data_IF_146324061116
#
_entry.id   IF_146324061116
#
_cell.length_a   1.000
_cell.length_b   1.000
_cell.length_c   1.000
_cell.angle_alpha   90.00
_cell.angle_beta   90.00
_cell.angle_gamma   90.00
#
_symmetry.space_group_name_H-M   'P 1'
#
loop_
_entity.id
_entity.type
_entity.pdbx_description
1 polymer ?
#
# COMPACT_ATOMS: atom_id res chain seq x y z
N UNK A 1 53.31 2.27 4.84
CA UNK A 1 52.67 2.69 3.99
C UNK A 1 53.20 1.81 2.80
N UNK A 2 51.92 1.51 1.93
CA UNK A 2 50.43 1.81 2.15
C UNK A 2 49.44 0.68 1.83
N UNK A 3 48.16 0.33 2.38
CA UNK A 3 47.61 -0.87 1.92
C UNK A 3 46.16 0.19 1.53
N UNK A 4 46.00 0.28 0.33
CA UNK A 4 44.87 1.10 -0.05
C UNK A 4 43.79 0.12 0.10
N UNK A 5 42.61 0.56 1.46
CA UNK A 5 41.59 0.06 1.94
C UNK A 5 40.70 0.37 0.24
N UNK A 6 40.58 -0.62 -0.81
CA UNK A 6 39.11 -0.30 -1.59
C UNK A 6 38.12 -0.47 -1.06
N UNK A 7 37.30 0.38 -0.71
CA UNK A 7 35.90 0.87 -0.16
C UNK A 7 35.11 -0.22 -1.63
N UNK A 8 34.84 -1.40 -1.80
CA UNK A 8 33.81 -2.01 -1.97
C UNK A 8 32.49 -1.61 -1.57
N UNK A 9 32.21 -0.13 -2.54
CA UNK A 9 30.53 -0.22 -1.88
C UNK A 9 29.78 -1.30 -2.29
N UNK A 10 29.19 -2.27 -1.39
CA UNK A 10 28.47 -3.38 -1.25
C UNK A 10 27.33 -2.54 -1.77
N UNK A 11 26.92 -2.38 -3.58
CA UNK A 11 25.23 -2.24 -4.03
C UNK A 11 24.86 -3.55 -3.56
N UNK A 12 24.06 -3.49 -2.34
CA UNK A 12 23.15 -4.48 -2.18
C UNK A 12 22.35 -4.44 -3.09
N UNK A 13 22.02 -5.89 -3.80
CA UNK A 13 21.24 -6.12 -4.70
C UNK A 13 19.86 -5.20 -4.40
N UNK A 14 18.95 -5.43 -5.52
CA UNK A 14 17.58 -4.91 -5.62
C UNK A 14 16.77 -5.56 -4.81
N UNK A 15 15.91 -5.25 -3.66
CA UNK A 15 14.98 -5.64 -3.38
C UNK A 15 14.52 -7.23 -3.70
N UNK A 16 14.56 -7.82 -2.55
CA UNK A 16 14.02 -9.21 -2.70
C UNK A 16 12.70 -9.45 -3.34
N UNK A 17 12.35 -9.80 -4.36
CA UNK A 17 11.21 -10.56 -5.23
C UNK A 17 10.28 -11.33 -4.42
N UNK A 18 10.75 -11.56 -2.78
CA UNK A 18 10.18 -12.41 -1.92
C UNK A 18 9.14 -12.63 -1.38
N UNK A 19 8.24 -12.97 -2.03
CA UNK A 19 6.81 -13.49 -1.71
C UNK A 19 7.30 -13.88 0.12
N UNK A 20 6.15 -13.25 1.05
CA UNK A 20 6.57 -13.92 2.04
C UNK A 20 6.78 -15.56 2.02
N UNK A 21 7.45 -16.66 2.28
CA UNK A 21 7.53 -17.84 2.22
C UNK A 21 5.97 -18.43 3.50
N UNK A 22 5.39 -19.16 2.78
CA UNK A 22 4.80 -20.27 3.71
C UNK A 22 5.28 -20.44 5.25
N UNK A 23 4.39 -20.30 6.07
CA UNK A 23 4.38 -19.94 7.72
C UNK A 23 3.63 -20.53 8.49
N UNK A 24 4.21 -20.38 10.18
CA UNK A 24 3.03 -21.40 10.86
C UNK A 24 2.19 -20.29 10.92
N UNK A 25 0.68 -21.06 11.26
CA UNK A 25 -0.45 -20.66 11.76
C UNK A 25 -1.26 -19.82 9.99
N UNK A 26 -0.74 -20.40 9.30
CA UNK A 26 -1.48 -20.39 7.50
C UNK A 26 -2.77 -20.81 7.55
N UNK A 27 -3.47 -20.13 7.17
CA UNK A 27 -5.26 -21.03 7.11
C UNK A 27 -5.30 -20.95 5.36
N UNK A 28 -5.79 -21.67 5.22
CA UNK A 28 -6.47 -22.43 3.44
C UNK A 28 -7.75 -21.75 4.00
N UNK A 29 -8.04 -20.92 2.89
CA UNK A 29 -9.30 -20.34 2.57
C UNK A 29 -10.10 -21.26 1.10
N UNK A 30 -11.54 -21.60 1.48
CA UNK A 30 -12.33 -22.56 1.01
C UNK A 30 -12.38 -22.60 -0.69
N UNK A 31 -12.04 -23.50 -1.24
CA UNK A 31 -11.97 -23.33 -2.90
C UNK A 31 -13.82 -23.28 -3.06
N UNK A 32 -14.09 -21.89 -3.75
CA UNK A 32 -15.37 -21.70 -4.13
C UNK A 32 -14.94 -21.08 -5.31
N UNK A 33 -16.00 -20.58 -6.08
CA UNK A 33 -16.13 -19.87 -7.46
C UNK A 33 -15.99 -18.30 -7.05
N UNK A 34 -17.31 -17.64 -5.86
CA UNK A 34 -17.10 -16.33 -5.76
C UNK A 34 -17.40 -16.26 -4.20
N UNK A 35 -16.73 -17.43 -4.01
CA UNK A 35 -16.61 -17.42 -2.16
C UNK A 35 -15.42 -16.25 -1.67
N UNK A 36 -15.75 -15.90 0.01
CA UNK A 36 -15.23 -15.41 0.63
C UNK A 36 -14.48 -16.37 2.03
N UNK A 37 -13.46 -16.01 2.36
CA UNK A 37 -12.97 -16.58 4.30
C UNK A 37 -14.24 -16.46 4.98
N UNK A 38 -14.59 -16.71 6.21
CA UNK A 38 -15.01 -16.84 7.39
C UNK A 38 -15.01 -15.07 7.75
N UNK A 39 -14.99 -14.66 8.69
CA UNK A 39 -14.54 -13.71 9.51
C UNK A 39 -13.32 -13.72 10.22
N UNK A 40 -12.54 -13.23 9.98
CA UNK A 40 -11.00 -13.14 10.31
C UNK A 40 -10.50 -11.88 11.07
N UNK A 41 -11.06 -12.00 12.64
CA UNK A 41 -10.12 -10.92 13.89
C UNK A 41 -8.59 -10.98 13.78
N UNK A 42 -8.99 -9.72 13.79
CA UNK A 42 -7.20 -8.97 13.14
C UNK A 42 -6.73 -9.19 15.41
N UNK A 43 -5.51 -9.99 15.52
CA UNK A 43 -5.44 -9.36 17.12
C UNK A 43 -4.70 -8.15 17.47
N UNK A 44 -4.69 -7.33 16.46
CA UNK A 44 -4.64 -6.06 16.08
C UNK A 44 -5.25 -4.75 15.29
N UNK A 45 -5.87 -3.77 15.97
CA UNK A 45 -6.20 -2.94 14.66
C UNK A 45 -6.09 -3.04 13.60
N UNK A 46 -6.39 -2.99 12.43
CA UNK A 46 -5.56 -2.12 10.77
C UNK A 46 -6.44 -0.89 10.83
N UNK A 47 -5.70 0.22 10.43
CA UNK A 47 -6.13 1.69 10.60
C UNK A 47 -6.39 1.61 8.64
N UNK A 48 -7.12 1.68 8.13
CA UNK A 48 -7.26 2.20 5.96
C UNK A 48 -8.24 3.54 6.63
N UNK A 49 -7.90 4.38 5.91
CA UNK A 49 -7.80 5.76 6.04
C UNK A 49 -8.93 6.60 6.64
N UNK A 50 -8.40 6.43 7.52
CA UNK A 50 -9.37 7.17 9.19
C UNK A 50 -10.31 6.46 9.90
N UNK A 51 -10.64 5.08 9.21
CA UNK A 51 -11.47 3.98 9.90
C UNK A 51 -10.12 2.88 10.65
N UNK A 52 -10.84 2.20 11.27
CA UNK A 52 -10.21 1.17 12.35
C UNK A 52 -11.01 0.32 12.02
N UNK A 53 -10.47 -1.10 11.95
CA UNK A 53 -11.06 -2.50 11.69
C UNK A 53 -10.16 -3.28 12.64
N UNK A 54 -11.08 -4.41 12.98
CA UNK A 54 -10.56 -5.66 14.05
C UNK A 54 -10.93 -6.85 13.10
N UNK A 55 -11.27 -6.71 12.03
CA UNK A 55 -11.27 -7.85 11.33
C UNK A 55 -11.42 -7.55 9.87
N UNK A 56 -11.08 -8.57 8.88
CA UNK A 56 -11.10 -8.92 7.57
C UNK A 56 -11.24 -10.18 7.02
N UNK A 57 -11.72 -9.75 5.69
CA UNK A 57 -12.15 -11.20 4.85
C UNK A 57 -11.48 -11.38 3.33
N UNK A 58 -10.85 -12.55 2.97
CA UNK A 58 -10.38 -12.41 2.04
C UNK A 58 -11.52 -13.09 1.01
N UNK A 59 -11.00 -12.55 -0.32
CA UNK A 59 -12.08 -12.76 -1.39
C UNK A 59 -11.36 -13.59 -2.48
N UNK A 60 -11.76 -14.94 -2.99
CA UNK A 60 -11.42 -15.60 -3.23
C UNK A 60 -11.02 -14.88 -5.24
N UNK A 61 -11.87 -14.30 -5.00
CA UNK A 61 -11.76 -13.15 -6.51
C UNK A 61 -10.75 -12.02 -6.53
N UNK A 62 -9.59 -11.99 -5.41
CA UNK A 62 -8.57 -11.49 -5.36
C UNK A 62 -8.08 -10.35 -4.72
N UNK A 63 -9.29 -9.90 -3.77
CA UNK A 63 -9.18 -8.73 -2.85
C UNK A 63 -9.78 -8.98 -1.34
N UNK A 64 -9.53 -7.90 -0.59
CA UNK A 64 -10.04 -8.19 0.71
C UNK A 64 -10.78 -7.00 0.78
N UNK A 65 -11.98 -7.09 1.74
CA UNK A 65 -12.79 -6.42 2.80
C UNK A 65 -12.78 -6.35 4.06
N UNK A 66 -13.38 -5.40 4.92
CA UNK A 66 -12.84 -5.55 6.03
C UNK A 66 -14.44 -5.34 7.13
N UNK A 67 -15.79 -4.94 6.58
CA UNK A 67 -17.28 -4.94 7.07
C UNK A 67 -17.37 -6.34 6.79
N UNK A 68 -17.64 -6.66 5.56
CA UNK A 68 -18.54 -8.03 5.29
C UNK A 68 -18.08 -8.71 4.16
N UNK A 69 -17.78 -10.15 3.73
CA UNK A 69 -17.81 -10.87 2.31
C UNK A 69 -18.48 -9.76 1.26
N UNK A 70 -18.00 -9.88 0.23
CA UNK A 70 -18.61 -9.38 -1.22
C UNK A 70 -18.77 -10.42 -2.61
N UNK A 71 -19.60 -10.67 -2.68
CA UNK A 71 -20.14 -12.02 -3.95
C UNK A 71 -20.05 -10.95 -5.10
N UNK A 72 -19.45 -10.79 -5.92
CA UNK A 72 -18.58 -10.22 -6.84
C UNK A 72 -17.98 -10.86 -7.74
N UNK A 73 -18.60 -11.06 -9.08
CA UNK A 73 -17.76 -12.01 -10.30
C UNK A 73 -17.49 -10.87 -11.29
N UNK A 74 -17.95 -9.51 -11.19
CA UNK A 74 -17.44 -8.66 -11.93
C UNK A 74 -16.30 -7.72 -11.12
N UNK A 75 -15.02 -7.50 -11.82
CA UNK A 75 -13.93 -6.67 -11.44
C UNK A 75 -14.92 -5.19 -10.90
N UNK A 76 -14.70 -4.79 -9.63
CA UNK A 76 -14.46 -3.16 -9.31
C UNK A 76 -14.05 -2.92 -8.30
N UNK A 77 -13.52 -1.33 -8.45
CA UNK A 77 -13.18 -1.06 -6.99
C UNK A 77 -13.93 0.31 -6.96
N UNK A 78 -14.99 0.80 -7.65
CA UNK A 78 -15.87 1.05 -6.95
C UNK A 78 -17.06 0.28 -6.08
N UNK A 79 -16.90 0.39 -5.36
CA UNK A 79 -17.30 -0.99 -4.28
C UNK A 79 -18.33 -0.16 -2.89
N UNK A 80 -18.84 -0.45 -2.57
CA UNK A 80 -19.73 -0.06 -1.44
C UNK A 80 -19.48 -0.28 -0.21
N UNK A 81 -18.04 -0.79 -0.13
CA UNK A 81 -17.11 -1.35 0.72
C UNK A 81 -15.93 -0.76 1.19
N UNK A 82 -14.70 -0.50 1.78
CA UNK A 82 -13.40 -0.15 1.75
C UNK A 82 -12.86 -1.93 1.34
N UNK A 83 -12.17 -1.69 0.84
CA UNK A 83 -11.38 -2.21 -0.62
C UNK A 83 -10.60 -2.51 -1.04
N UNK A 84 -9.53 -3.55 -0.71
CA UNK A 84 -8.15 -3.37 -1.04
C UNK A 84 -7.86 -4.90 -2.31
N UNK A 85 -7.25 -4.50 -3.40
CA UNK A 85 -7.92 -5.41 -4.45
C UNK A 85 -6.27 -5.38 -5.12
N UNK A 86 -5.06 -6.27 -4.46
CA UNK A 86 -4.48 -6.85 -5.33
C UNK A 86 -4.22 -6.67 -7.26
N UNK A 87 -5.20 -8.29 -6.80
CA UNK A 87 -6.05 -8.11 -8.21
C UNK A 87 -7.63 -8.57 -7.92
N UNK A 88 -8.50 -7.64 -8.60
CA UNK A 88 -9.38 -8.31 -8.91
C UNK A 88 -10.40 -8.85 -9.97
N UNK A 89 -10.29 -9.98 -10.28
CA UNK A 89 -10.41 -10.62 -11.32
C UNK A 89 -11.29 -12.18 -11.01
N UNK A 90 -12.24 -12.63 -11.48
CA UNK A 90 -12.57 -14.04 -11.63
C UNK A 90 -12.05 -15.29 -12.11
N UNK A 91 -11.84 -15.67 -10.36
CA UNK A 91 -10.21 -16.60 -11.05
C UNK A 91 -10.91 -18.04 -9.52
N UNK A 92 -10.07 -19.23 -9.95
CA UNK A 92 -11.47 -20.03 -9.21
C UNK A 92 -10.07 -21.65 -8.77
N UNK A 93 -10.31 -21.90 -7.65
CA UNK A 93 -9.26 -22.53 -7.22
C UNK A 93 -9.79 -23.81 -6.60
N UNK A 94 -11.06 -23.81 -7.87
CA UNK A 94 -11.96 -25.47 -7.07
C UNK A 94 -10.96 -26.78 -7.83
N UNK A 95 -10.34 -26.38 -8.52
CA UNK A 95 -9.81 -27.53 -9.51
C UNK A 95 -8.18 -27.39 -9.50
N UNK A 96 -7.55 -26.39 -8.61
CA UNK A 96 -5.82 -26.61 -8.56
C UNK A 96 -6.11 -24.59 -8.02
N UNK A 97 -4.44 -24.83 -7.78
CA UNK A 97 -3.68 -23.25 -6.98
C UNK A 97 -4.42 -23.03 -5.51
N UNK A 98 -4.36 -22.16 -4.91
CA UNK A 98 -4.35 -22.11 -3.50
C UNK A 98 -4.62 -20.25 -3.06
N UNK A 99 -5.39 -20.64 -2.02
CA UNK A 99 -5.53 -19.09 -1.55
C UNK A 99 -5.50 -18.94 -0.41
N UNK A 100 -4.69 -18.84 0.92
CA UNK A 100 -4.05 -18.92 1.84
C UNK A 100 -4.07 -17.34 2.82
N UNK A 101 -4.00 -17.24 4.40
CA UNK A 101 -3.72 -16.02 5.03
C UNK A 101 -3.38 -16.42 6.23
N UNK A 102 -2.50 -15.28 7.22
CA UNK A 102 -2.22 -15.84 8.21
C UNK A 102 -1.84 -14.31 8.66
N UNK A 103 -2.15 -13.90 10.34
CA UNK A 103 -1.31 -13.08 11.12
C UNK A 103 0.21 -13.30 11.44
N UNK A 104 1.12 -12.48 11.44
CA UNK A 104 2.35 -13.01 11.58
C UNK A 104 2.84 -12.15 12.40
N UNK A 105 3.26 -12.36 13.71
CA UNK A 105 4.12 -11.02 14.45
C UNK A 105 5.57 -11.84 15.08
N UNK A 106 6.26 -12.99 13.74
CA UNK A 106 7.77 -13.71 13.92
C UNK A 106 8.67 -12.31 14.00
N UNK A 107 9.91 -12.35 14.79
CA UNK A 107 10.51 -11.20 14.49
C UNK A 107 11.38 -10.97 12.82
N UNK A 108 11.29 -12.11 12.31
CA UNK A 108 11.84 -12.82 11.50
C UNK A 108 11.16 -11.78 10.13
N UNK A 109 10.00 -12.14 10.08
CA UNK A 109 8.10 -11.14 8.96
C UNK A 109 8.41 -9.67 9.20
N UNK A 110 8.68 -9.31 10.31
CA UNK A 110 8.25 -8.11 11.05
C UNK A 110 9.55 -7.79 10.52
N UNK A 111 10.87 -8.33 10.84
CA UNK A 111 11.87 -7.06 10.30
C UNK A 111 12.09 -6.99 8.73
N UNK A 112 11.27 -8.27 8.05
CA UNK A 112 11.26 -8.29 6.79
C UNK A 112 10.38 -6.98 6.07
N UNK A 113 9.08 -6.82 6.42
CA UNK A 113 8.49 -5.87 5.96
C UNK A 113 8.55 -4.57 6.71
N UNK A 114 9.46 -4.12 7.72
CA UNK A 114 9.33 -3.16 8.31
C UNK A 114 10.65 -2.82 7.01
N UNK A 115 11.43 -3.20 6.83
CA UNK A 115 12.50 -2.61 5.70
C UNK A 115 12.13 -2.31 4.58
N UNK A 116 10.75 -3.64 4.04
CA UNK A 116 10.43 -3.13 3.03
C UNK A 116 10.12 -1.50 3.26
N UNK A 117 8.69 -1.72 4.27
CA UNK A 117 8.47 0.02 4.52
C UNK A 117 9.34 1.26 4.57
N UNK A 118 10.47 0.66 5.19
CA UNK A 118 11.41 1.95 5.20
C UNK A 118 12.25 2.22 4.04
N UNK A 119 12.09 1.56 3.15
CA UNK A 119 12.75 1.40 1.70
C UNK A 119 11.33 1.94 1.00
N UNK A 120 9.94 1.68 0.85
CA UNK A 120 9.29 2.08 0.63
C UNK A 120 9.07 4.13 0.75
N UNK A 121 9.01 4.31 1.91
CA UNK A 121 8.97 5.83 2.64
C UNK A 121 9.92 5.75 3.71
N UNK A 122 10.96 5.99 3.30
CA UNK A 122 12.40 6.32 4.44
C UNK A 122 12.22 7.44 5.24
N UNK A 123 10.74 8.39 4.95
CA UNK A 123 11.01 9.98 5.97
C UNK A 123 9.17 9.25 7.10
N UNK A 124 8.81 8.34 7.34
CA UNK A 124 8.02 7.74 8.21
C UNK A 124 8.61 6.67 8.62
N UNK A 125 8.79 7.04 10.23
CA UNK A 125 8.91 6.44 11.63
C UNK A 125 8.21 4.99 11.30
N UNK A 126 9.00 3.80 11.34
CA UNK A 126 7.81 2.84 11.29
C UNK A 126 8.24 1.35 11.23
N UNK A 127 7.95 0.64 12.88
CA UNK A 127 8.48 -0.47 13.07
C UNK A 127 6.93 -1.75 12.72
N UNK A 128 7.13 -2.62 12.07
CA UNK A 128 5.53 -3.52 12.29
C UNK A 128 5.43 -4.06 13.67
N UNK A 129 4.65 -4.41 13.99
CA UNK A 129 3.97 -5.10 15.51
C UNK A 129 3.16 -5.94 14.59
N UNK A 130 2.66 -5.85 13.79
CA UNK A 130 1.92 -7.32 12.55
C UNK A 130 1.82 -7.48 11.33
N UNK A 131 2.19 -8.22 10.79
CA UNK A 131 1.94 -8.27 9.11
C UNK A 131 0.49 -9.34 8.96
N UNK A 132 -0.44 -8.46 8.08
CA UNK A 132 -1.37 -9.87 7.68
C UNK A 132 -1.33 -9.65 6.36
N UNK A 133 -1.01 -11.68 5.68
CA UNK A 133 -0.49 -11.49 4.46
C UNK A 133 -1.84 -12.65 4.14
N UNK A 134 -1.60 -12.42 2.71
CA UNK A 134 -2.72 -13.35 2.17
C UNK A 134 -2.41 -13.67 0.64
N UNK A 135 -2.56 -14.58 0.21
CA UNK A 135 -1.38 -14.85 -1.20
C UNK A 135 -2.39 -15.77 -1.83
N UNK A 136 -2.37 -15.72 -3.04
CA UNK A 136 -3.04 -16.21 -3.92
C UNK A 136 -2.26 -16.99 -5.11
N UNK A 137 -2.18 -18.36 -4.83
CA UNK A 137 -0.91 -18.93 -5.47
C UNK A 137 -1.58 -19.92 -6.64
N UNK A 138 -0.81 -20.07 -7.54
CA UNK A 138 -1.31 -20.59 -8.84
C UNK A 138 -2.33 -20.79 -9.56
N UNK A 139 -3.62 -19.70 -9.02
CA UNK A 139 -4.67 -19.86 -8.66
C UNK A 139 -4.96 -19.41 -10.77
N UNK A 140 -6.15 -20.57 -11.12
CA UNK A 140 -6.19 -20.35 -12.80
C UNK A 140 -7.99 -19.21 -12.86
N UNK A 141 -7.11 -18.53 -13.96
CA UNK A 141 -8.70 -17.81 -14.58
C UNK A 141 -9.80 -18.77 -14.78
N UNK A 142 -11.03 -17.89 -14.46
CA UNK A 142 -12.31 -18.77 -14.72
C UNK A 142 -12.21 -19.18 -16.11
N UNK A 143 -11.94 -18.36 -16.90
CA UNK A 143 -11.86 -18.71 -18.58
C UNK A 143 -11.03 -19.80 -19.21
N UNK A 144 -10.16 -20.26 -18.25
CA UNK A 144 -9.05 -21.05 -18.06
C UNK A 144 -7.99 -20.71 -19.11
N UNK A 145 -7.55 -19.04 -19.21
CA UNK A 145 -6.33 -18.34 -20.11
C UNK A 145 -5.30 -19.01 -19.29
N UNK A 146 -4.59 -19.47 -17.88
CA UNK A 146 -3.58 -19.40 -17.47
C UNK A 146 -3.86 -19.40 -15.73
N UNK A 147 -3.10 -19.50 -15.16
CA UNK A 147 -2.80 -19.08 -13.60
C UNK A 147 -2.13 -17.79 -13.22
N UNK A 148 -2.73 -17.43 -11.88
CA UNK A 148 -2.65 -16.26 -11.39
C UNK A 148 -1.74 -15.97 -10.13
N UNK A 149 -0.06 -15.53 -9.85
CA UNK A 149 0.21 -15.61 -8.39
C UNK A 149 0.19 -14.37 -7.82
N UNK A 150 -0.39 -14.12 -7.15
CA UNK A 150 0.40 -12.63 -5.87
C UNK A 150 0.01 -12.84 -4.57
N UNK A 151 1.11 -11.59 -4.19
CA UNK A 151 0.73 -11.93 -2.68
C UNK A 151 0.13 -10.13 -2.16
N UNK A 152 -0.42 -10.03 -1.18
CA UNK A 152 -0.79 -8.71 -0.45
C UNK A 152 -0.42 -9.06 1.23
N UNK A 153 0.35 -7.79 1.39
CA UNK A 153 0.74 -7.79 2.63
C UNK A 153 0.35 -6.43 3.53
N UNK A 154 -0.08 -6.45 4.60
CA UNK A 154 -0.50 -5.19 5.57
C UNK A 154 0.28 -5.22 6.50
N UNK A 155 1.17 -4.22 6.25
CA UNK A 155 1.89 -3.99 7.65
C UNK A 155 2.14 -3.44 8.30
N UNK A 156 1.40 -3.19 9.49
CA UNK A 156 1.12 -2.09 10.23
C UNK A 156 1.52 -2.36 12.08
N UNK A 157 1.21 -0.99 12.40
CA UNK A 157 1.35 -1.13 14.34
C UNK A 157 0.51 0.09 14.57
N UNK A 158 0.26 0.20 15.77
CA UNK A 158 -1.08 1.00 16.90
C UNK A 158 -1.43 2.56 15.65
N UNK A 159 -0.20 2.85 15.17
CA UNK A 159 -0.06 4.15 14.95
C UNK A 159 -0.26 4.19 13.16
N UNK A 160 0.83 3.62 12.45
CA UNK A 160 0.75 3.19 11.00
C UNK A 160 0.55 2.01 10.51
N UNK A 161 0.00 1.78 9.17
CA UNK A 161 -0.30 1.22 8.61
C UNK A 161 -0.34 1.49 7.06
N UNK A 162 0.15 0.30 6.33
CA UNK A 162 0.72 0.45 5.27
C UNK A 162 0.35 -1.60 4.29
N UNK A 163 0.19 -1.22 2.59
CA UNK A 163 -0.01 -1.98 1.92
C UNK A 163 0.76 -2.42 0.91
N UNK A 164 2.01 -3.68 0.89
CA UNK A 164 2.64 -3.88 0.56
C UNK A 164 1.80 -4.79 -0.54
N UNK A 165 2.03 -4.79 -1.91
CA UNK A 165 1.30 -5.84 -2.95
C UNK A 165 2.41 -6.38 -3.88
N UNK A 166 2.61 -7.44 -3.82
CA UNK A 166 3.67 -8.50 -4.88
C UNK A 166 3.34 -9.58 -5.97
N UNK A 167 3.58 -9.47 -7.22
CA UNK A 167 3.08 -10.24 -8.03
C UNK A 167 4.12 -11.24 -8.65
N UNK A 168 3.87 -12.11 -9.09
CA UNK A 168 4.76 -13.04 -9.50
C UNK A 168 4.28 -13.31 -11.06
N UNK A 169 4.41 -14.58 -11.10
CA UNK A 169 3.82 -15.50 -12.08
C UNK A 169 2.45 -14.74 -13.02
N UNK A 170 1.67 -14.03 -13.51
CA UNK A 170 0.66 -13.92 -13.75
C UNK A 170 0.45 -14.09 -15.00
N UNK A 171 -0.30 -14.73 -15.73
CA UNK A 171 -0.69 -15.27 -16.77
C UNK A 171 -1.51 -13.69 -18.05
N UNK A 172 -1.07 -13.71 -18.95
CA UNK A 172 -1.65 -13.08 -19.72
C UNK A 172 -3.24 -13.60 -20.08
N UNK A 173 -4.30 -12.31 -19.90
CA UNK A 173 -5.75 -12.52 -20.09
C UNK A 173 -6.69 -11.54 -20.78
N UNK A 174 -7.43 -11.98 -21.56
CA UNK A 174 -8.74 -10.96 -22.12
C UNK A 174 -9.49 -10.96 -21.14
N UNK A 175 -10.01 -11.59 -19.58
CA UNK A 175 -10.93 -11.42 -18.90
C UNK A 175 -10.53 -9.91 -18.04
N UNK A 176 -11.75 -9.32 -17.66
CA UNK A 176 -11.40 -7.69 -17.00
C UNK A 176 -10.69 -8.33 -15.55
N UNK A 177 -10.01 -7.23 -15.40
CA UNK A 177 -9.52 -7.28 -14.09
C UNK A 177 -9.50 -5.28 -13.48
N UNK A 178 -8.73 -5.80 -12.25
CA UNK A 178 -8.62 -4.00 -11.84
C UNK A 178 -7.69 -4.26 -10.28
N UNK A 179 -6.85 -3.50 -10.15
CA UNK A 179 -5.78 -3.84 -9.10
C UNK A 179 -5.57 -2.02 -8.66
N UNK A 180 -5.59 -2.10 -7.32
CA UNK A 180 -5.75 -0.75 -6.74
C UNK A 180 -6.22 -1.54 -5.23
N UNK A 181 -7.05 0.00 -4.73
CA UNK A 181 -7.78 0.05 -3.68
C UNK A 181 -9.03 1.06 -3.66
N UNK A 182 -9.83 1.03 -2.71
CA UNK A 182 -10.71 2.18 -3.03
C UNK A 182 -11.50 1.91 -1.10
N UNK A 183 -12.19 3.08 -0.95
CA UNK A 183 -13.17 3.49 0.44
C UNK A 183 -14.46 3.47 -0.08
N UNK A 184 -15.31 3.09 0.85
CA UNK A 184 -16.85 2.98 0.57
C UNK A 184 -17.20 4.83 0.59
N UNK A 185 -16.90 5.95 0.56
CA UNK A 185 -17.04 6.58 0.21
C UNK A 185 -16.44 7.73 -1.22
N UNK A 186 -15.42 6.41 -1.44
CA UNK A 186 -14.27 6.52 -2.59
C UNK A 186 -13.24 8.09 -2.41
N UNK A 187 -13.31 7.99 -1.20
CA UNK A 187 -13.12 9.91 -0.63
C UNK A 187 -11.43 9.17 -0.88
N UNK A 188 -11.12 7.95 -0.51
CA UNK A 188 -9.51 7.56 -0.86
C UNK A 188 -9.56 6.60 -1.80
N UNK A 189 -9.02 6.26 -3.31
CA UNK A 189 -8.95 5.90 -3.95
C UNK A 189 -7.82 5.49 -4.97
N UNK A 190 -7.46 4.46 -5.05
CA UNK A 190 -6.18 4.46 -6.38
C UNK A 190 -6.76 3.40 -7.39
N UNK A 191 -6.45 2.90 -8.22
CA UNK A 191 -5.94 1.92 -9.61
C UNK A 191 -4.71 2.52 -10.15
N UNK A 192 -4.31 1.13 -9.86
CA UNK A 192 -3.24 0.47 -10.57
C UNK A 192 -3.24 1.38 -12.22
N UNK A 193 -1.87 1.75 -12.58
CA UNK A 193 -2.27 2.02 -14.19
C UNK A 193 -1.18 1.42 -15.26
N UNK A 194 -1.80 -0.04 -15.10
CA UNK A 194 -1.31 -0.74 -15.43
C UNK A 194 -1.89 -1.35 -17.35
N UNK A 195 -1.78 -1.47 -18.33
CA UNK A 195 -2.26 -1.34 -19.65
C UNK A 195 -2.62 -2.96 -19.83
N UNK A 196 -1.59 -4.04 -19.32
CA UNK A 196 -1.91 -5.00 -19.23
C UNK A 196 -1.35 -6.22 -17.97
N UNK A 197 -1.83 -7.44 -17.69
CA UNK A 197 -1.80 -8.22 -16.57
C UNK A 197 -0.27 -8.09 -16.26
N UNK A 198 0.45 -8.76 -17.15
CA UNK A 198 1.92 -8.69 -16.95
C UNK A 198 2.77 -7.61 -16.40
N UNK A 199 2.06 -6.47 -17.05
CA UNK A 199 2.39 -4.74 -16.85
C UNK A 199 2.12 -5.01 -14.88
N UNK A 200 1.92 -5.74 -14.16
CA UNK A 200 1.62 -5.47 -13.17
C UNK A 200 2.65 -6.34 -12.45
N UNK A 201 3.71 -7.18 -12.87
CA UNK A 201 5.07 -7.99 -12.45
C UNK A 201 5.75 -6.55 -12.77
N UNK A 202 5.79 -5.70 -14.11
CA UNK A 202 6.69 -5.02 -14.50
C UNK A 202 6.72 -3.85 -13.96
N UNK A 203 5.69 -2.90 -13.55
CA UNK A 203 5.70 -2.00 -12.93
C UNK A 203 5.38 -1.76 -11.52
N UNK A 204 5.40 -0.51 -10.73
CA UNK A 204 5.63 0.04 -9.18
C UNK A 204 5.66 1.29 -9.15
N UNK A 205 5.18 2.11 -8.12
CA UNK A 205 5.43 3.13 -7.61
C UNK A 205 6.35 3.40 -6.53
N UNK A 206 7.13 2.90 -6.64
CA UNK A 206 8.64 3.14 -5.44
C UNK A 206 9.87 2.48 -6.33
N UNK A 207 9.78 2.09 -7.85
CA UNK A 207 11.39 2.18 -8.58
C UNK A 207 12.02 0.71 -7.94
N UNK A 208 10.82 0.04 -7.59
CA UNK A 208 11.11 -1.43 -7.41
C UNK A 208 10.47 -2.49 -8.20
N UNK A 209 10.36 -2.95 -9.03
CA UNK A 209 9.90 -3.99 -10.06
C UNK A 209 8.66 -4.70 -9.11
N UNK A 210 7.93 -4.93 -9.44
CA UNK A 210 6.72 -5.93 -9.52
C UNK A 210 6.33 -5.51 -7.90
N UNK A 211 6.40 -4.48 -7.07
CA UNK A 211 5.93 -4.02 -5.59
C UNK A 211 5.58 -2.72 -5.94
N UNK A 212 4.09 -3.00 -5.37
CA UNK A 212 3.19 -1.63 -5.25
C UNK A 212 2.84 -1.47 -3.83
N UNK A 213 3.42 -0.18 -3.22
CA UNK A 213 3.34 0.14 -2.18
C UNK A 213 2.42 1.06 -1.15
N UNK A 214 1.66 1.79 -0.39
CA UNK A 214 0.31 2.74 -0.43
C UNK A 214 0.63 3.04 1.37
N UNK A 215 0.45 3.60 1.85
CA UNK A 215 0.88 4.34 3.06
C UNK A 215 -0.99 4.71 3.56
N UNK A 216 -1.74 3.87 4.39
CA UNK A 216 -2.72 4.24 4.20
C UNK A 216 -3.57 4.23 5.38
N UNK A 217 -2.87 4.35 6.63
CA UNK A 217 -3.59 5.22 7.96
C UNK A 217 -4.08 6.41 8.23
N UNK A 218 -4.43 6.75 7.59
CA UNK A 218 -5.23 7.94 7.23
C UNK A 218 -4.38 9.53 7.99
N UNK A 219 -2.84 9.21 7.66
CA UNK A 219 -2.54 10.71 8.08
C UNK A 219 -2.37 11.14 6.81
N UNK A 220 -1.90 12.21 7.02
CA UNK A 220 -2.00 13.36 5.56
C UNK A 220 -0.73 13.39 4.98
N UNK A 221 -1.25 13.00 3.48
CA UNK A 221 0.02 12.57 2.63
C UNK A 221 1.05 13.62 2.77
N UNK A 222 2.34 13.43 2.69
CA UNK A 222 2.97 13.96 2.51
C UNK A 222 3.02 14.72 1.61
N UNK A 223 2.86 16.09 1.43
CA UNK A 223 2.80 17.04 -0.28
C UNK A 223 4.44 16.61 -0.76
N UNK A 224 4.71 16.70 -1.77
CA UNK A 224 5.78 15.76 -2.42
C UNK A 224 6.55 17.63 -2.14
N UNK A 225 7.17 17.21 -1.22
CA UNK A 225 8.38 18.25 -0.64
C UNK A 225 8.89 18.88 -2.29
N UNK A 226 8.73 19.83 -2.99
CA UNK A 226 9.30 20.31 -3.91
C UNK A 226 10.80 20.69 -3.61
N UNK A 227 11.85 20.46 -4.49
CA UNK A 227 13.43 20.30 -4.40
C UNK A 227 13.84 21.78 -3.85
N UNK A 228 13.13 22.83 -3.01
CA UNK A 228 12.97 24.15 -3.36
C UNK A 228 13.28 24.47 -1.85
N UNK A 229 12.68 24.03 -0.89
CA UNK A 229 12.43 24.31 0.95
C UNK A 229 13.52 24.01 1.45
N UNK A 230 13.66 25.54 2.17
CA UNK A 230 14.73 25.93 3.21
C UNK A 230 13.56 25.95 4.20
N UNK A 231 14.27 25.31 5.27
CA UNK A 231 13.51 24.95 6.62
C UNK A 231 14.01 26.12 7.52
N UNK A 232 13.20 27.24 8.20
CA UNK A 232 13.36 28.10 8.95
C UNK A 232 13.16 27.92 10.24
N UNK A 233 13.73 28.67 11.23
CA UNK A 233 13.53 28.46 12.73
C UNK A 233 12.30 28.93 13.02
N UNK A 234 11.06 28.14 13.91
CA UNK A 234 10.06 28.71 14.66
C UNK A 234 10.37 29.68 15.45
N UNK A 235 9.82 30.61 15.47
CA UNK A 235 9.11 31.49 17.10
C UNK A 235 8.36 31.07 17.53
N UNK A 236 8.48 31.22 19.18
CA UNK A 236 7.71 31.03 19.71
C UNK A 236 6.28 31.10 20.25
N UNK A 237 5.47 32.19 19.24
CA UNK A 237 4.38 32.34 18.71
C UNK A 237 4.05 31.11 18.21
N UNK A 238 4.51 29.56 17.67
CA UNK A 238 4.13 28.87 16.43
C UNK A 238 4.08 29.45 15.42
N UNK A 239 4.75 30.49 15.18
CA UNK A 239 4.50 31.30 13.68
C UNK A 239 6.05 31.29 12.87
N UNK A 240 6.11 31.15 11.54
CA UNK A 240 7.32 31.09 11.03
C UNK A 240 7.69 32.29 10.56
N UNK A 241 8.81 32.61 10.56
CA UNK A 241 9.71 34.11 10.28
C UNK A 241 8.77 34.11 9.31
N UNK A 242 9.20 35.57 8.48
CA UNK A 242 8.38 36.16 7.23
C UNK A 242 9.09 35.46 6.04
N UNK A 243 8.28 35.02 5.10
CA UNK A 243 8.82 34.27 3.89
C UNK A 243 8.74 35.60 3.06
N UNK A 244 9.65 36.23 2.49
CA UNK A 244 9.84 36.86 0.60
C UNK A 244 9.48 36.21 -0.17
N UNK A 245 8.29 36.72 -0.93
CA UNK A 245 7.87 36.11 -2.41
C UNK A 245 8.54 36.23 -3.40
N UNK A 246 8.94 35.21 -4.17
CA UNK A 246 9.59 35.51 -5.19
C UNK A 246 9.34 36.54 -6.14
N UNK A 247 8.02 36.69 -6.39
CA UNK A 247 6.99 37.73 -7.03
C UNK A 247 6.16 37.82 -5.98
N UNK A 248 5.78 39.50 -6.35
CA UNK A 248 4.87 39.88 -5.30
C UNK A 248 3.00 39.57 -6.05
N UNK A 249 2.49 39.15 -5.00
CA UNK A 249 0.93 39.25 -5.75
C UNK A 249 -0.03 40.34 -5.02
N UNK A 250 -1.15 40.19 -5.97
CA UNK A 250 -2.27 41.12 -5.46
C UNK A 250 -3.17 40.33 -4.84
N UNK A 251 -3.68 40.79 -3.55
CA UNK A 251 -5.31 40.45 -2.61
C UNK A 251 -5.46 41.72 -2.27
N UNK A 252 -7.12 41.35 -2.54
CA UNK A 252 -7.92 42.75 -2.11
C UNK A 252 -7.50 43.83 -2.63
N UNK A 253 -6.35 44.37 -4.14
CA UNK A 253 -6.32 45.08 -4.16
C UNK A 253 -4.71 45.77 -3.82
N UNK A 254 -4.32 44.90 -2.85
CA UNK A 254 -3.13 45.02 -2.04
C UNK A 254 -2.11 44.49 -2.79
N UNK A 255 -0.84 44.65 -2.84
CA UNK A 255 0.19 43.95 -2.93
C UNK A 255 1.41 43.52 -2.21
N UNK A 256 1.00 42.33 -1.99
CA UNK A 256 1.76 41.84 -0.63
C UNK A 256 3.13 41.02 -1.28
N UNK A 257 4.59 41.27 -0.59
CA UNK A 257 5.73 40.34 -1.24
C UNK A 257 5.86 39.60 0.14
N UNK A 258 5.32 39.33 1.17
CA UNK A 258 5.56 38.57 2.19
C UNK A 258 4.46 38.02 3.21
N UNK A 259 4.38 36.70 3.31
CA UNK A 259 3.74 35.68 3.83
C UNK A 259 4.21 34.99 4.89
N UNK A 260 2.94 34.62 5.91
CA UNK A 260 3.58 33.66 6.82
C UNK A 260 2.69 32.25 7.18
N UNK A 261 3.51 31.26 7.77
CA UNK A 261 2.53 29.97 8.07
C UNK A 261 2.30 29.91 9.46
N UNK A 262 1.62 29.45 9.81
CA UNK A 262 1.06 29.32 11.01
C UNK A 262 -0.18 28.16 11.61
N UNK A 263 0.53 27.52 12.40
CA UNK A 263 -0.37 26.32 13.01
C UNK A 263 -1.71 26.53 13.77
N UNK A 264 -2.27 27.69 13.72
CA UNK A 264 -3.31 27.84 14.04
C UNK A 264 -4.44 28.01 13.15
N UNK A 265 -4.15 29.16 11.88
CA UNK A 265 -4.72 29.65 11.16
C UNK A 265 -4.24 29.70 9.47
N UNK A 266 -5.00 29.15 8.24
CA UNK A 266 -4.88 29.26 7.12
C UNK A 266 -4.23 30.97 6.44
N UNK A 267 -2.79 30.98 6.00
CA UNK A 267 -2.09 32.25 5.67
C UNK A 267 -2.30 33.25 6.25
N UNK A 268 -1.93 33.92 7.13
CA UNK A 268 -1.70 35.41 7.25
C UNK A 268 -1.25 36.20 6.29
N UNK A 269 -1.65 37.01 5.55
CA UNK A 269 -1.22 37.75 4.51
C UNK A 269 -0.90 39.80 5.14
N UNK A 270 -0.28 40.23 4.82
CA UNK A 270 0.17 41.43 5.44
C UNK A 270 0.74 41.85 4.35
#
# INVERSE_FOLDING_TARGET
LDSAKSSFSLILPLVPTNFLSSGDGEIMNRPAEDGSSDVIFLRQPFKYFGRTYNQIFVNNNGYLTFTEPLSAYTPFLDSPRDIIAPLCTRIDNRHSGSISYREDTSTAVLAHVTAAVKQCFPNIPFAATTAFVATWDSVPYYNGGGVVTFQVVLAYNVHRSFILIYYGDIAETEQPWQAGYNTVDSASSFTIPAASVPELSSSSNINVTACWSFHVDGSPKPLPFGNGERVKPRLDNGSSEAITLQQPFKFFGRTHNQTFVSILVVVVLI
#
